data_IF_861499495794
#
_entry.id   IF_861499495794
#
_cell.length_a   1.000
_cell.length_b   1.000
_cell.length_c   1.000
_cell.angle_alpha   90.00
_cell.angle_beta   90.00
_cell.angle_gamma   90.00
#
_symmetry.space_group_name_H-M   'P 1'
#
loop_
_entity.id
_entity.type
_entity.pdbx_description
1 polymer ?
#
# COMPACT_ATOMS: atom_id res chain seq x y z
N UNK A 1 12.30 12.13 -18.94
CA UNK A 1 11.83 12.84 -17.43
C UNK A 1 10.76 12.18 -17.04
N UNK A 2 10.11 12.44 -16.00
CA UNK A 2 8.84 12.05 -15.17
C UNK A 2 7.84 13.39 -15.39
N UNK A 3 6.60 13.41 -15.76
CA UNK A 3 6.06 14.54 -15.94
C UNK A 3 4.59 14.50 -14.96
N UNK A 4 4.98 15.02 -13.75
CA UNK A 4 4.18 14.62 -12.54
C UNK A 4 2.76 15.40 -13.27
N UNK A 5 3.12 16.59 -13.42
CA UNK A 5 1.44 16.72 -13.98
C UNK A 5 0.82 15.84 -14.96
N UNK A 6 1.08 15.14 -15.91
CA UNK A 6 0.64 14.36 -16.47
C UNK A 6 0.50 12.92 -16.10
N UNK A 7 1.49 12.46 -15.10
CA UNK A 7 0.95 11.74 -14.72
C UNK A 7 -0.01 11.22 -13.52
N UNK A 8 -0.15 12.00 -13.17
CA UNK A 8 -1.15 12.30 -11.77
C UNK A 8 -2.96 12.49 -12.52
N UNK A 9 -2.61 13.36 -13.71
CA UNK A 9 -3.99 13.47 -14.39
C UNK A 9 -4.30 12.51 -15.50
N UNK A 10 -3.55 11.51 -15.78
CA UNK A 10 -3.67 10.04 -16.19
C UNK A 10 -4.30 8.86 -15.61
N UNK A 11 -3.62 9.02 -14.30
CA UNK A 11 -4.17 8.07 -13.20
C UNK A 11 -5.71 8.66 -13.12
N UNK A 12 -5.83 9.91 -12.16
CA UNK A 12 -6.96 10.45 -11.55
C UNK A 12 -7.95 10.03 -12.84
N UNK A 13 -8.00 9.89 -14.01
CA UNK A 13 -8.43 9.59 -15.44
C UNK A 13 -8.60 7.97 -15.19
N UNK A 14 -7.74 7.64 -15.32
CA UNK A 14 -7.62 5.76 -15.05
C UNK A 14 -8.67 5.33 -13.83
N UNK A 15 -8.63 6.25 -12.93
CA UNK A 15 -9.47 5.86 -11.91
C UNK A 15 -10.65 5.77 -12.24
N UNK A 16 -11.13 6.68 -12.73
CA UNK A 16 -12.31 7.34 -12.88
C UNK A 16 -13.13 6.26 -14.05
N UNK A 17 -12.16 5.88 -15.20
CA UNK A 17 -12.76 5.26 -16.33
C UNK A 17 -12.78 3.52 -15.95
N UNK A 18 -11.65 2.82 -14.80
CA UNK A 18 -11.59 1.73 -14.10
C UNK A 18 -12.85 1.37 -13.17
N UNK A 19 -13.30 2.27 -12.21
CA UNK A 19 -14.86 2.45 -11.59
C UNK A 19 -15.69 2.28 -12.33
N UNK A 20 -15.98 2.92 -13.71
CA UNK A 20 -17.13 2.93 -14.07
C UNK A 20 -17.23 1.32 -14.90
N UNK A 21 -15.84 0.87 -15.55
CA UNK A 21 -16.13 -0.64 -16.27
C UNK A 21 -16.21 -1.76 -15.18
N UNK A 22 -15.79 -1.72 -13.92
CA UNK A 22 -15.68 -2.63 -13.13
C UNK A 22 -16.33 -2.42 -12.09
N UNK A 23 -16.94 -1.53 -11.22
CA UNK A 23 -18.53 -1.04 -10.72
C UNK A 23 -19.19 0.16 -10.77
N UNK A 24 -19.93 0.56 -11.63
CA UNK A 24 -20.35 1.79 -11.89
C UNK A 24 -21.25 1.99 -10.55
N UNK A 25 -20.75 3.35 -9.87
CA UNK A 25 -21.07 3.89 -8.80
C UNK A 25 -21.04 2.90 -7.31
N UNK A 26 -19.69 2.72 -7.72
CA UNK A 26 -19.92 1.72 -6.37
C UNK A 26 -18.61 2.64 -5.63
N UNK A 27 -18.31 2.50 -4.50
CA UNK A 27 -17.25 3.39 -3.10
C UNK A 27 -15.88 2.70 -3.48
N UNK A 28 -15.03 3.29 -2.94
CA UNK A 28 -13.97 3.06 -3.15
C UNK A 28 -13.53 2.84 -1.67
N UNK A 29 -12.53 1.79 -1.32
CA UNK A 29 -12.31 0.83 0.11
C UNK A 29 -10.08 1.17 0.50
N UNK A 30 -10.28 2.77 1.29
CA UNK A 30 -8.69 2.74 1.30
C UNK A 30 -8.40 2.53 2.70
N UNK A 31 -7.76 1.48 3.08
CA UNK A 31 -6.69 1.20 4.12
C UNK A 31 -5.92 2.13 4.27
N UNK A 32 -6.41 3.29 5.50
CA UNK A 32 -5.59 4.86 5.64
C UNK A 32 -4.16 4.03 6.67
N UNK A 33 -3.17 3.92 6.21
CA UNK A 33 -2.62 3.59 7.55
C UNK A 33 -1.25 4.71 8.01
N UNK A 34 -1.50 5.86 7.51
CA UNK A 34 -1.22 7.03 7.97
C UNK A 34 0.49 7.19 7.52
N UNK A 35 0.52 6.61 6.28
CA UNK A 35 1.81 6.56 5.40
C UNK A 35 1.68 7.48 4.62
N UNK A 36 2.44 7.59 3.32
CA UNK A 36 2.52 8.53 2.09
C UNK A 36 2.03 7.67 1.22
N UNK A 37 2.26 6.14 1.32
CA UNK A 37 1.67 5.75 -0.10
C UNK A 37 -0.06 5.41 0.11
N UNK A 38 -0.43 5.28 0.99
CA UNK A 38 -2.08 5.52 2.02
C UNK A 38 -2.66 6.50 1.80
N UNK A 39 -2.03 7.82 1.52
CA UNK A 39 -2.27 9.04 1.33
C UNK A 39 -2.84 9.20 0.20
N UNK A 40 -1.65 8.98 -0.75
CA UNK A 40 -1.27 9.60 -1.85
C UNK A 40 -2.63 8.96 -2.86
N UNK A 41 -2.83 7.15 -2.83
CA UNK A 41 -3.47 6.87 -3.36
C UNK A 41 -5.19 7.20 -2.78
N UNK A 42 -5.20 7.35 -1.52
CA UNK A 42 -6.76 7.73 -1.31
C UNK A 42 -6.99 9.14 -2.18
N UNK A 43 -6.15 10.13 -2.16
CA UNK A 43 -6.34 11.70 -2.61
C UNK A 43 -6.52 11.30 -4.40
N UNK A 44 -5.93 10.33 -5.12
CA UNK A 44 -6.27 10.36 -6.35
C UNK A 44 -7.31 9.63 -6.77
N UNK A 45 -8.34 9.23 -5.34
CA UNK A 45 -9.14 8.29 -5.69
C UNK A 45 -10.53 9.76 -5.07
N UNK A 46 -10.42 10.67 -4.35
CA UNK A 46 -11.24 11.69 -4.16
C UNK A 46 -11.28 12.86 -5.23
N UNK A 47 -10.21 13.21 -5.85
CA UNK A 47 -9.37 13.82 -7.00
C UNK A 47 -10.11 13.24 -8.05
N UNK A 48 -10.64 11.65 -8.59
CA UNK A 48 -11.37 11.26 -9.62
C UNK A 48 -12.70 11.24 -9.31
N UNK A 49 -13.51 10.71 -8.10
CA UNK A 49 -14.11 10.22 -8.01
C UNK A 49 -15.38 11.51 -7.10
N UNK A 50 -15.07 11.86 -5.90
CA UNK A 50 -15.22 12.53 -5.04
C UNK A 50 -15.34 12.60 -3.76
N UNK A 51 -14.79 13.12 -2.51
CA UNK A 51 -14.65 12.16 -1.12
C UNK A 51 -15.69 11.81 -0.12
N UNK A 52 -16.82 11.63 -0.92
CA UNK A 52 -18.28 11.15 -0.28
C UNK A 52 -18.39 9.49 -1.30
N UNK A 53 -17.24 9.21 -2.30
CA UNK A 53 -17.08 8.13 -2.90
C UNK A 53 -16.41 6.93 -2.20
N UNK A 54 -15.49 8.12 -1.37
CA UNK A 54 -14.44 7.21 -0.84
C UNK A 54 -14.11 7.12 0.54
N UNK A 55 -14.30 5.77 1.05
CA UNK A 55 -14.27 5.46 2.54
C UNK A 55 -13.21 4.92 3.20
N UNK A 56 -12.58 5.73 4.09
CA UNK A 56 -11.07 5.40 4.90
C UNK A 56 -11.37 4.19 5.92
N UNK A 57 -10.44 3.31 5.65
CA UNK A 57 -10.46 2.26 7.09
C UNK A 57 -8.76 2.32 7.85
N UNK A 58 -8.76 2.57 9.01
CA UNK A 58 -7.99 2.50 9.71
C UNK A 58 -8.01 1.45 10.99
N UNK A 59 -6.82 0.43 10.32
CA UNK A 59 -7.13 -0.69 11.20
C UNK A 59 -5.62 -1.23 12.27
N UNK A 60 -5.87 -0.69 13.34
CA UNK A 60 -4.57 -1.16 14.42
C UNK A 60 -4.67 -2.35 14.50
N UNK A 61 -3.50 -2.59 14.85
CA UNK A 61 -3.56 -4.06 15.66
C UNK A 61 -3.24 -4.18 17.31
N UNK A 62 -4.20 -3.75 18.10
CA UNK A 62 -4.08 -3.13 19.60
C UNK A 62 -3.64 -1.60 19.33
N UNK A 63 -2.76 -1.58 19.42
CA UNK A 63 -1.88 0.37 19.57
C UNK A 63 -1.26 0.20 18.36
N UNK A 64 -1.62 1.73 17.69
CA UNK A 64 -0.60 1.89 16.67
C UNK A 64 -0.15 3.34 17.22
N UNK A 65 0.84 3.50 16.69
CA UNK A 65 1.57 4.84 17.74
C UNK A 65 1.52 6.24 17.27
N UNK A 66 1.19 6.01 15.99
CA UNK A 66 0.66 7.21 14.92
C UNK A 66 -0.66 7.31 14.05
N UNK A 67 -1.33 6.12 15.02
CA UNK A 67 -3.00 6.21 14.72
C UNK A 67 -3.58 7.40 14.71
N UNK A 68 -3.14 8.80 15.82
CA UNK A 68 -3.63 10.46 14.75
C UNK A 68 -3.36 10.72 13.69
N UNK A 69 -2.33 10.32 12.94
CA UNK A 69 -2.30 10.51 11.90
C UNK A 69 -2.49 10.31 10.45
N UNK A 70 -3.15 8.76 10.89
CA UNK A 70 -4.22 8.47 10.20
C UNK A 70 -5.77 9.24 10.46
N UNK A 71 -5.77 9.28 11.08
CA UNK A 71 -7.30 10.04 11.67
C UNK A 71 -7.35 11.73 11.24
N UNK A 72 -6.09 12.31 11.49
CA UNK A 72 -5.73 13.87 10.67
C UNK A 72 -5.77 13.59 9.29
N UNK A 73 -5.72 12.84 8.43
CA UNK A 73 -5.73 12.36 7.24
C UNK A 73 -6.95 12.27 6.55
N UNK A 74 -7.95 11.26 7.42
CA UNK A 74 -9.07 11.56 6.61
C UNK A 74 -9.76 12.58 7.29
N UNK A 75 -10.09 13.23 8.42
CA UNK A 75 -10.59 13.91 8.64
C UNK A 75 -10.15 15.72 8.49
N UNK A 76 -8.79 16.24 7.94
CA UNK A 76 -8.69 17.23 7.86
C UNK A 76 -7.76 17.45 6.01
N UNK A 77 -6.95 16.36 5.90
CA UNK A 77 -6.43 16.37 4.55
C UNK A 77 -7.31 16.13 3.51
N UNK A 78 -8.00 15.16 3.68
CA UNK A 78 -8.91 14.20 2.71
C UNK A 78 -10.42 15.20 2.41
N UNK A 79 -10.90 14.74 3.77
CA UNK A 79 -12.44 15.42 4.44
C UNK A 79 -13.33 14.10 4.04
N UNK A 80 -12.54 12.80 4.31
CA UNK A 80 -13.58 11.17 3.93
C UNK A 80 -14.63 10.94 5.13
N UNK A 81 -15.06 10.45 5.20
CA UNK A 81 -15.69 9.15 5.51
C UNK A 81 -14.54 8.27 5.84
N UNK A 82 -14.84 7.67 7.30
CA UNK A 82 -13.42 6.41 8.04
C UNK A 82 -14.48 5.64 8.69
N UNK A 83 -13.68 4.56 8.82
CA UNK A 83 -14.17 3.40 10.00
C UNK A 83 -12.59 2.95 10.64
N UNK A 84 -12.99 2.54 12.33
CA UNK A 84 -11.84 2.39 13.04
C UNK A 84 -12.04 0.65 12.99
N UNK A 85 -11.20 -0.48 12.80
CA UNK A 85 -11.53 -1.60 12.72
C UNK A 85 -10.28 -1.99 13.77
N UNK A 86 -10.46 -2.59 14.75
CA UNK A 86 -8.90 -3.27 15.46
C UNK A 86 -9.02 -4.23 15.15
N UNK A 87 -7.81 -5.12 14.47
CA UNK A 87 -7.60 -6.19 14.23
C UNK A 87 -6.81 -7.32 14.63
N UNK A 88 -6.50 -6.73 16.01
CA UNK A 88 -5.89 -7.01 17.50
C UNK A 88 -6.34 -8.56 17.88
N UNK A 89 -7.27 -8.32 18.34
CA UNK A 89 -8.20 -9.51 18.89
C UNK A 89 -8.01 -11.07 18.17
N UNK A 90 -8.54 -10.45 16.97
CA UNK A 90 -8.59 -11.73 15.59
C UNK A 90 -7.33 -12.28 15.35
N UNK A 91 -6.10 -11.43 15.60
CA UNK A 91 -4.71 -11.84 15.37
C UNK A 91 -4.22 -12.30 16.84
N UNK A 92 -4.59 -12.13 17.76
CA UNK A 92 -4.15 -13.05 19.17
C UNK A 92 -4.69 -14.57 18.78
N UNK A 93 -5.97 -14.54 18.45
CA UNK A 93 -7.08 -15.82 18.67
C UNK A 93 -6.67 -16.64 17.79
N UNK A 94 -6.15 -16.51 16.48
CA UNK A 94 -5.62 -17.12 15.14
C UNK A 94 -3.86 -17.42 15.79
N UNK A 95 -3.29 -16.69 16.25
CA UNK A 95 -2.15 -17.00 16.41
C UNK A 95 -2.01 -18.14 18.00
N UNK A 96 -2.80 -17.77 18.63
CA UNK A 96 -2.94 -18.87 19.48
C UNK A 96 -3.17 -20.43 19.15
N UNK A 97 -4.11 -20.33 18.27
CA UNK A 97 -4.27 -21.58 18.09
C UNK A 97 -3.53 -22.30 16.84
N UNK A 98 -2.97 -21.41 16.45
CA UNK A 98 -1.97 -21.96 15.60
C UNK A 98 -0.13 -22.50 16.28
N UNK A 99 -0.15 -21.68 17.46
CA UNK A 99 0.74 -22.21 18.56
C UNK A 99 0.63 -23.21 19.17
N UNK A 100 -0.95 -23.67 19.69
CA UNK A 100 -1.16 -24.95 19.99
C UNK A 100 -0.98 -25.81 19.00
N UNK A 101 -0.66 -25.65 18.12
CA UNK A 101 -0.63 -26.91 17.24
C UNK A 101 0.94 -27.16 16.49
N UNK A 102 1.40 -26.19 16.68
CA UNK A 102 2.40 -25.86 15.76
C UNK A 102 3.18 -24.51 16.72
N UNK A 103 4.78 -24.50 16.19
CA UNK A 103 5.72 -23.43 16.79
C UNK A 103 5.28 -22.29 15.90
N UNK A 104 4.65 -21.08 16.43
CA UNK A 104 5.01 -19.84 15.40
C UNK A 104 6.03 -19.43 15.19
N UNK A 105 5.87 -19.31 14.00
CA UNK A 105 7.21 -18.48 13.56
C UNK A 105 7.52 -17.07 13.51
N UNK A 106 8.66 -15.79 13.48
CA UNK A 106 8.73 -14.80 12.82
C UNK A 106 7.43 -14.23 11.86
N UNK A 107 7.93 -15.23 10.67
CA UNK A 107 7.38 -14.40 9.46
C UNK A 107 5.56 -14.82 9.53
N UNK A 108 5.41 -15.31 10.47
CA UNK A 108 4.25 -15.97 10.54
C UNK A 108 3.12 -14.55 11.51
N UNK A 109 3.99 -14.37 12.44
CA UNK A 109 3.68 -13.12 13.47
C UNK A 109 3.38 -11.70 12.41
N UNK A 110 4.92 -12.07 11.86
CA UNK A 110 4.81 -10.23 10.78
C UNK A 110 3.57 -10.12 9.82
N UNK A 111 3.29 -11.36 9.07
CA UNK A 111 2.11 -11.54 7.76
C UNK A 111 0.59 -11.50 8.36
N UNK A 112 0.48 -12.15 9.26
CA UNK A 112 -0.77 -12.39 9.94
C UNK A 112 -1.51 -11.11 9.77
N UNK A 113 -0.96 -9.73 10.07
CA UNK A 113 -1.66 -8.69 10.75
C UNK A 113 -2.28 -8.00 9.38
N UNK A 114 -1.23 -7.67 8.17
CA UNK A 114 -1.37 -7.28 6.90
C UNK A 114 -2.95 -8.33 6.41
N UNK A 115 -2.62 -9.74 6.39
CA UNK A 115 -3.77 -10.30 5.78
C UNK A 115 -4.96 -10.11 6.86
N UNK A 116 -5.33 -10.13 8.16
CA UNK A 116 -6.38 -9.68 8.29
C UNK A 116 -6.84 -8.18 8.36
N UNK A 117 -5.93 -7.50 8.09
CA UNK A 117 -6.36 -5.73 7.22
C UNK A 117 -6.72 -6.49 6.14
N UNK A 118 -6.17 -7.11 5.18
CA UNK A 118 -6.61 -7.25 3.93
C UNK A 118 -8.18 -7.70 3.98
N UNK A 119 -8.44 -8.83 4.77
CA UNK A 119 -9.95 -9.40 5.54
C UNK A 119 -10.85 -8.49 5.74
N UNK A 120 -10.30 -7.49 6.30
CA UNK A 120 -11.55 -6.61 6.76
C UNK A 120 -11.93 -5.76 5.93
N UNK A 121 -10.85 -5.02 4.80
CA UNK A 121 -11.05 -4.44 3.63
C UNK A 121 -11.57 -4.76 2.71
N UNK A 122 -11.95 -6.16 2.70
CA UNK A 122 -13.23 -7.01 1.52
C UNK A 122 -14.42 -6.86 2.20
N UNK A 123 -14.31 -7.08 3.46
CA UNK A 123 -15.33 -7.42 4.13
C UNK A 123 -16.09 -6.13 4.45
N UNK A 124 -15.44 -4.68 4.54
CA UNK A 124 -15.79 -3.94 4.46
C UNK A 124 -16.44 -3.32 2.95
N UNK A 125 -15.77 -3.76 1.92
CA UNK A 125 -15.94 -3.64 0.68
C UNK A 125 -17.44 -4.14 0.45
N UNK A 126 -17.05 -5.61 0.82
CA UNK A 126 -18.92 -5.81 0.21
C UNK A 126 -19.67 -5.43 1.18
N UNK A 127 -19.95 -5.12 2.17
CA UNK A 127 -20.72 -4.27 3.31
C UNK A 127 -21.18 -2.70 2.60
N UNK A 128 -20.31 -2.81 1.84
CA UNK A 128 -20.66 -0.84 1.37
C UNK A 128 -20.15 -0.65 -0.11
N UNK A 129 -20.90 -2.09 -0.92
CA UNK A 129 -20.78 -1.60 -2.45
C UNK A 129 -19.57 -0.98 -2.79
N UNK A 130 -18.10 -1.76 -2.56
CA UNK A 130 -17.37 -0.80 -2.41
C UNK A 130 -16.42 -1.30 -3.33
N UNK A 131 -15.00 -1.09 -3.69
CA UNK A 131 -14.12 -1.87 -4.60
C UNK A 131 -12.61 -1.21 -3.42
N UNK A 132 -11.91 -2.30 -3.22
CA UNK A 132 -10.75 -2.22 -2.27
C UNK A 132 -9.52 -1.71 -3.41
N UNK A 133 -8.97 -0.42 -2.88
CA UNK A 133 -7.64 0.13 -3.33
C UNK A 133 -6.75 -0.38 -2.67
N UNK A 134 -5.67 -0.95 -3.70
CA UNK A 134 -4.02 -1.38 -3.29
C UNK A 134 -3.53 -0.27 -3.45
N UNK A 135 -2.68 -0.05 -2.15
CA UNK A 135 -1.79 1.08 -1.87
C UNK A 135 -0.16 1.08 -1.69
N UNK A 136 0.41 0.03 -2.72
CA UNK A 136 2.01 -0.50 -2.75
C UNK A 136 1.82 0.12 -4.12
N UNK A 137 3.26 0.79 -4.05
CA UNK A 137 4.01 1.50 -5.04
C UNK A 137 5.13 0.16 -6.06
N UNK A 138 5.12 0.67 -6.84
CA UNK A 138 6.07 0.47 -7.83
C UNK A 138 7.66 -0.27 -7.25
N UNK A 139 8.15 0.18 -6.41
CA UNK A 139 9.70 0.11 -5.66
C UNK A 139 9.23 -1.27 -4.61
N UNK A 140 8.16 -1.09 -3.83
CA UNK A 140 8.06 -1.67 -3.24
C UNK A 140 7.63 -3.25 -3.81
N UNK A 141 6.81 -3.28 -5.02
CA UNK A 141 6.37 -4.17 -5.87
C UNK A 141 7.28 -4.76 -6.47
N UNK A 142 8.20 -4.09 -7.15
CA UNK A 142 9.78 -4.14 -7.57
C UNK A 142 10.74 -5.57 -6.71
N UNK A 143 10.95 -5.28 -5.30
CA UNK A 143 11.49 -5.96 -4.46
C UNK A 143 10.88 -6.98 -3.87
N UNK A 144 9.52 -6.97 -4.17
CA UNK A 144 8.30 -7.90 -3.21
C UNK A 144 8.27 -7.49 -1.50
N UNK A 145 8.36 -6.29 -1.15
CA UNK A 145 8.50 -5.74 -0.21
C UNK A 145 6.63 -5.57 0.27
N UNK A 146 6.22 -6.56 0.31
CA UNK A 146 4.81 -6.44 0.90
C UNK A 146 4.46 -8.03 0.98
N UNK A 147 3.41 -8.20 1.67
CA UNK A 147 2.48 -9.25 2.68
C UNK A 147 1.98 -9.95 1.54
N UNK A 148 2.13 -10.95 0.48
CA UNK A 148 1.05 -11.70 -0.56
C UNK A 148 0.01 -12.09 0.19
N UNK A 149 -1.01 -12.00 -0.42
CA UNK A 149 -2.34 -11.94 0.53
C UNK A 149 -2.77 -10.81 1.27
N UNK A 150 -1.96 -10.00 1.60
CA UNK A 150 -2.02 -9.11 2.77
C UNK A 150 -2.08 -7.78 2.04
N UNK A 151 -1.13 -6.66 2.27
CA UNK A 151 -1.45 -5.41 1.64
C UNK A 151 -1.02 -5.35 0.45
N UNK A 152 -0.51 -6.59 -0.55
CA UNK A 152 -0.46 -6.81 -1.94
C UNK A 152 -1.78 -6.75 -2.67
N UNK A 153 -2.70 -7.10 -1.71
CA UNK A 153 -3.73 -7.13 -2.56
C UNK A 153 -4.96 -6.10 -2.47
N UNK A 154 -5.37 -5.90 -3.71
CA UNK A 154 -6.46 -5.15 -3.87
C UNK A 154 -7.54 -4.91 -4.86
N UNK A 155 -8.77 -4.60 -5.42
CA UNK A 155 -9.14 -4.40 -6.74
C UNK A 155 -8.38 -4.24 -7.89
N UNK A 156 -7.96 -2.70 -7.62
CA UNK A 156 -7.13 -2.20 -8.53
C UNK A 156 -5.89 -1.59 -7.56
N UNK A 157 -4.77 -1.06 -8.53
CA UNK A 157 -3.34 -0.48 -8.05
C UNK A 157 -2.83 0.95 -8.52
N UNK A 158 -3.71 2.03 -8.23
CA UNK A 158 -3.39 3.28 -9.15
C UNK A 158 -1.73 3.96 -8.75
N UNK A 159 -1.00 2.91 -7.48
CA UNK A 159 0.42 3.37 -7.56
C UNK A 159 1.29 2.01 -7.86
N UNK A 160 0.90 1.52 -9.05
CA UNK A 160 1.38 0.49 -9.24
C UNK A 160 2.72 0.64 -10.37
N UNK A 161 2.12 1.95 -11.06
CA UNK A 161 3.52 2.42 -12.04
C UNK A 161 4.33 3.49 -11.46
N UNK A 162 4.37 3.69 -10.53
CA UNK A 162 5.00 4.99 -9.63
C UNK A 162 5.77 4.41 -8.57
N UNK A 163 7.21 4.57 -9.03
CA UNK A 163 8.33 4.97 -8.01
C UNK A 163 7.53 5.43 -6.76
N UNK A 164 8.49 4.72 -5.04
CA UNK A 164 8.38 6.14 -4.18
C UNK A 164 8.43 7.43 -4.19
N UNK A 165 9.45 7.51 -5.05
CA UNK A 165 9.84 9.38 -5.47
C UNK A 165 8.64 9.49 -6.22
N UNK A 166 8.40 8.89 -7.05
CA UNK A 166 7.01 9.47 -7.82
C UNK A 166 6.06 9.81 -7.02
N UNK A 167 5.74 8.71 -6.36
CA UNK A 167 4.78 8.91 -5.34
C UNK A 167 4.80 10.29 -4.15
N UNK A 168 5.81 10.50 -3.63
CA UNK A 168 5.98 11.70 -3.43
C UNK A 168 5.80 13.09 -4.04
N UNK A 169 6.46 13.10 -5.18
CA UNK A 169 6.20 13.90 -6.03
C UNK A 169 5.01 14.45 -6.49
N UNK A 170 3.55 12.98 -6.83
CA UNK A 170 2.48 13.20 -6.62
C UNK A 170 1.79 14.04 -5.72
N UNK A 171 1.70 13.63 -4.16
CA UNK A 171 1.75 14.09 -2.98
C UNK A 171 1.76 15.50 -3.13
N UNK A 172 3.15 16.24 -3.42
CA UNK A 172 3.40 17.23 -3.54
C UNK A 172 2.46 18.08 -4.93
N UNK A 173 2.34 17.69 -6.20
CA UNK A 173 1.40 18.15 -7.23
C UNK A 173 0.38 18.81 -6.93
N UNK A 174 -0.40 17.40 -5.75
CA UNK A 174 -1.93 17.21 -5.05
C UNK A 174 -2.00 18.46 -4.02
N UNK A 175 -0.91 18.99 -3.62
CA UNK A 175 -0.88 20.04 -2.73
C UNK A 175 -0.96 19.42 -1.22
N UNK A 176 -0.37 18.05 -1.56
CA UNK A 176 -0.87 17.45 0.12
C UNK A 176 0.33 17.78 0.89
N UNK A 177 0.03 18.05 2.54
CA UNK A 177 1.23 18.55 3.63
C UNK A 177 2.37 18.14 3.62
N UNK A 178 3.44 18.65 3.68
CA UNK A 178 4.63 18.09 3.72
C UNK A 178 4.77 17.30 4.90
N UNK A 179 4.50 17.40 5.56
CA UNK A 179 4.62 16.63 7.06
C UNK A 179 4.15 15.45 6.94
N UNK A 180 3.15 14.59 5.68
CA UNK A 180 3.06 13.47 5.55
C UNK A 180 3.62 12.87 4.32
N UNK A 181 3.94 13.78 3.62
CA UNK A 181 4.82 13.56 2.54
C UNK A 181 6.56 12.81 2.84
N UNK A 182 6.91 13.70 3.57
CA UNK A 182 8.53 13.15 4.22
C UNK A 182 8.47 12.78 5.26
N UNK A 183 7.11 12.27 5.85
CA UNK A 183 7.14 10.65 7.07
C UNK A 183 7.97 10.41 6.45
N UNK A 184 8.56 9.48 7.77
CA UNK A 184 9.71 8.24 6.99
C UNK A 184 8.89 7.06 7.50
N UNK A 185 9.07 6.05 6.12
CA UNK A 185 8.38 4.83 5.75
C UNK A 185 8.25 3.97 6.73
N UNK A 186 7.53 2.86 7.20
CA UNK A 186 7.63 2.13 7.74
C UNK A 186 6.36 1.34 7.73
N UNK A 187 6.94 -0.30 8.03
CA UNK A 187 6.05 -1.16 7.93
C UNK A 187 5.12 -1.27 9.35
N UNK A 188 5.31 -0.12 9.94
CA UNK A 188 4.62 -0.61 11.25
C UNK A 188 4.72 -2.06 12.24
N UNK A 189 5.89 -2.61 11.26
CA UNK A 189 6.03 -4.34 11.69
C UNK A 189 6.58 -4.32 12.77
N UNK A 190 8.09 -3.79 12.55
CA UNK A 190 9.13 -4.60 12.96
C UNK A 190 10.16 -3.33 13.82
N UNK A 191 9.71 -1.59 13.47
CA UNK A 191 9.83 -1.21 14.72
C UNK A 191 11.07 -0.51 13.42
N UNK A 192 11.62 -0.71 12.60
CA UNK A 192 12.30 -0.54 11.32
C UNK A 192 11.59 0.42 10.17
N UNK A 193 12.42 1.46 9.62
CA UNK A 193 12.09 2.01 8.81
C UNK A 193 12.60 0.73 7.61
N UNK A 194 11.78 1.35 6.48
CA UNK A 194 11.48 -0.01 5.20
C UNK A 194 13.66 0.10 4.82
N UNK A 195 14.35 1.00 4.72
CA UNK A 195 15.07 1.32 3.86
C UNK A 195 16.12 -0.05 4.72
N UNK A 196 16.36 0.07 5.95
CA UNK A 196 16.90 -0.15 7.05
C UNK A 196 16.67 -1.92 6.74
N UNK A 197 15.40 -1.75 6.20
CA UNK A 197 14.84 -3.33 5.99
C UNK A 197 15.57 -4.30 4.98
N UNK A 198 15.76 -3.22 3.88
CA UNK A 198 16.42 -4.21 2.58
C UNK A 198 18.26 -3.32 2.32
N UNK A 199 18.15 -2.72 3.39
CA UNK A 199 19.67 -2.29 3.37
C UNK A 199 19.99 -1.53 2.17
N UNK A 200 18.98 -0.96 1.64
CA UNK A 200 19.40 0.22 0.38
C UNK A 200 18.38 1.27 0.72
N UNK A 201 18.26 2.73 -0.03
CA UNK A 201 17.41 3.65 0.05
C UNK A 201 16.27 3.63 -1.69
N UNK A 202 15.43 3.85 -1.21
CA UNK A 202 14.29 4.25 -2.10
C UNK A 202 14.92 4.89 -3.28
N UNK A 203 16.10 5.91 -3.30
CA UNK A 203 16.23 7.11 -4.50
C UNK A 203 16.99 6.26 -5.20
N UNK A 204 18.16 5.14 -4.76
CA UNK A 204 18.86 3.97 -5.36
C UNK A 204 18.20 2.75 -6.04
N UNK A 205 16.81 2.37 -5.46
CA UNK A 205 16.09 1.86 -6.15
C UNK A 205 15.28 2.19 -7.26
N UNK A 206 14.61 3.61 -6.88
CA UNK A 206 14.02 4.09 -7.89
C UNK A 206 14.52 4.48 -9.07
N UNK A 207 15.97 4.88 -8.90
CA UNK A 207 16.84 5.05 -10.37
C UNK A 207 16.93 3.96 -10.98
N UNK A 208 17.23 2.66 -10.28
CA UNK A 208 18.06 1.46 -10.78
C UNK A 208 16.31 0.62 -11.49
N UNK A 209 15.19 1.23 -11.14
CA UNK A 209 13.99 0.41 -11.46
C UNK A 209 13.89 1.28 -13.38
N UNK A 210 14.03 2.35 -12.83
CA UNK A 210 14.01 3.42 -14.19
C UNK A 210 15.00 3.68 -15.08
N UNK A 211 16.37 3.38 -14.63
CA UNK A 211 17.67 3.20 -15.65
C UNK A 211 18.61 2.19 -15.82
N UNK A 212 18.07 1.17 -15.31
CA UNK A 212 18.81 0.24 -15.18
C UNK A 212 20.33 0.33 -14.63
N UNK A 213 20.64 1.59 -13.66
CA UNK A 213 21.89 2.23 -13.29
C UNK A 213 21.92 1.85 -11.73
N UNK A 214 22.36 0.93 -11.15
CA UNK A 214 23.14 1.25 -9.33
C UNK A 214 24.77 1.25 -9.62
N UNK A 215 25.34 2.13 -9.04
CA UNK A 215 26.77 2.44 -8.69
C UNK A 215 27.43 1.25 -7.62
N UNK A 216 26.85 0.76 -6.91
CA UNK A 216 27.34 -0.13 -6.13
C UNK A 216 26.83 -1.58 -6.28
N UNK A 217 27.94 -2.54 -6.77
CA UNK A 217 27.65 -3.84 -7.36
C UNK A 217 26.65 -4.64 -6.51
N UNK A 218 26.67 -4.30 -5.36
CA UNK A 218 26.42 -5.44 -3.86
C UNK A 218 24.98 -4.79 -3.76
N UNK A 219 24.76 -3.79 -3.88
CA UNK A 219 23.17 -3.40 -3.74
C UNK A 219 22.99 -3.94 -5.36
N UNK A 220 23.12 -3.50 -6.25
CA UNK A 220 22.61 -4.24 -7.28
C UNK A 220 22.17 -5.82 -7.22
N UNK A 221 22.71 -6.80 -7.10
CA UNK A 221 23.23 -7.85 -6.94
C UNK A 221 22.13 -8.35 -5.70
N UNK A 222 21.33 -7.44 -4.45
CA UNK A 222 20.44 -7.59 -3.18
C UNK A 222 19.54 -7.38 -4.10
N UNK A 223 19.23 -6.27 -4.91
CA UNK A 223 18.17 -6.00 -5.65
C UNK A 223 17.69 -6.92 -6.64
N UNK A 224 18.58 -7.41 -7.34
CA UNK A 224 18.25 -8.81 -8.28
C UNK A 224 17.87 -10.03 -7.58
N UNK A 225 18.65 -10.16 -6.98
CA UNK A 225 17.72 -11.32 -5.70
C UNK A 225 16.32 -11.41 -4.98
N UNK A 226 15.73 -10.17 -5.14
CA UNK A 226 14.36 -9.79 -4.35
C UNK A 226 14.01 -9.99 -5.65
N UNK A 227 14.35 -9.40 -6.74
CA UNK A 227 13.22 -9.22 -8.10
C UNK A 227 12.77 -10.59 -8.42
N UNK A 228 14.17 -11.41 -8.58
CA UNK A 228 13.83 -13.28 -9.01
C UNK A 228 12.77 -14.15 -7.90
N UNK A 229 13.02 -13.64 -6.65
CA UNK A 229 11.56 -14.12 -5.84
C UNK A 229 10.47 -13.59 -5.87
N UNK A 230 9.76 -12.36 -6.58
CA UNK A 230 8.66 -11.54 -6.34
C UNK A 230 8.31 -11.94 -8.12
N UNK A 231 9.08 -11.98 -8.66
CA UNK A 231 9.11 -12.96 -10.30
C UNK A 231 7.33 -13.88 -10.07
N UNK A 232 6.82 -13.97 -10.71
CA UNK A 232 6.04 -15.39 -11.02
C UNK A 232 6.49 -16.53 -10.97
N UNK A 233 6.76 -17.14 -10.56
CA UNK A 233 6.97 -18.94 -10.92
C UNK A 233 6.91 -18.85 -12.36
N UNK A 234 7.43 -19.69 -13.41
CA UNK A 234 7.06 -20.17 -14.62
C UNK A 234 5.49 -21.30 -14.33
N UNK A 235 5.42 -21.25 -13.35
CA UNK A 235 4.30 -21.70 -12.89
C UNK A 235 2.75 -21.21 -12.98
N UNK A 236 3.13 -19.59 -12.46
CA UNK A 236 2.47 -19.08 -11.80
C UNK A 236 1.92 -17.95 -13.47
N UNK A 237 2.67 -18.20 -14.81
CA UNK A 237 2.74 -17.64 -15.99
C UNK A 237 2.18 -18.32 -17.01
N UNK A 238 1.42 -19.59 -16.61
CA UNK A 238 0.23 -20.38 -17.18
C UNK A 238 -0.63 -20.10 -16.93
N UNK A 239 -1.38 -19.58 -15.79
CA UNK A 239 -2.97 -19.45 -15.30
C UNK A 239 -3.24 -18.16 -15.73
N UNK A 240 -2.62 -17.10 -16.43
CA UNK A 240 -2.73 -15.55 -17.59
C UNK A 240 -3.37 -16.14 -18.93
N UNK A 241 -3.92 -17.19 -18.92
CA UNK A 241 -4.44 -16.77 -20.08
C UNK A 241 -6.18 -16.88 -20.42
#
# INVERSE_FOLDING_TARGET
MFNVEKATNDCIQWIRDWREENGPGCNLIVGISGGVDSLVAAELCVEAVGADKVLGVIMPNYKQDDIDVAYDICQHVLGIDYLTINVGSAYDDIIDQIDAAFNVTDQTLINLAPRLRMTTLYGVSQSHNGRVVNTCNLSEDYIGYSTRYGDAAGDFSPLAQFTKSEVKRIGYYLGLPKKYIEKTSSDGLCGKSDEDSFGFTYAVLDRYIRTGICDDPEIKRRIDRCLLYTSPSPRDRSVSR
#
